data_IF_839212964590
#
_entry.id   IF_839212964590
#
_cell.length_a   1.000
_cell.length_b   1.000
_cell.length_c   1.000
_cell.angle_alpha   90.00
_cell.angle_beta   90.00
_cell.angle_gamma   90.00
#
_symmetry.space_group_name_H-M   'P 1'
#
loop_
_entity.id
_entity.type
_entity.pdbx_description
1 polymer ?
#
# COMPACT_ATOMS: atom_id res chain seq x y z
N UNK A 1 33.66 -27.38 -17.56
CA UNK A 1 34.20 -27.22 -15.72
C UNK A 1 33.11 -26.02 -15.22
N UNK A 2 32.60 -25.78 -14.22
CA UNK A 2 31.66 -25.24 -13.39
C UNK A 2 32.04 -24.16 -12.78
N UNK A 3 32.10 -23.08 -13.70
CA UNK A 3 32.49 -21.16 -13.21
C UNK A 3 31.75 -21.06 -11.72
N UNK A 4 32.44 -22.03 -10.86
CA UNK A 4 31.85 -21.58 -9.39
C UNK A 4 33.21 -21.68 -8.81
N UNK A 5 33.18 -21.23 -7.43
CA UNK A 5 33.54 -21.07 -6.68
C UNK A 5 33.93 -22.83 -5.95
N UNK A 6 35.00 -22.95 -5.45
CA UNK A 6 35.32 -24.36 -4.72
C UNK A 6 34.48 -24.28 -3.17
N UNK A 7 34.93 -23.49 -2.36
CA UNK A 7 33.65 -23.42 -1.22
C UNK A 7 32.31 -23.01 -1.73
N UNK A 8 31.98 -22.57 -2.52
CA UNK A 8 30.81 -22.65 -3.10
C UNK A 8 29.75 -24.14 -3.48
N UNK A 9 31.14 -24.90 -4.10
CA UNK A 9 30.66 -26.40 -4.44
C UNK A 9 30.46 -27.24 -3.22
N UNK A 10 31.52 -27.32 -2.44
CA UNK A 10 32.12 -28.01 -1.24
C UNK A 10 30.41 -27.44 -0.42
N UNK A 11 29.89 -26.05 -0.30
CA UNK A 11 28.84 -25.85 0.58
C UNK A 11 27.37 -26.24 0.01
N UNK A 12 27.16 -26.20 -1.15
CA UNK A 12 26.31 -27.04 -1.59
C UNK A 12 26.45 -28.50 -1.18
N UNK A 13 27.95 -29.55 -2.29
CA UNK A 13 27.58 -30.73 -1.82
C UNK A 13 27.04 -31.12 -0.23
N UNK A 14 27.85 -30.24 0.76
CA UNK A 14 27.68 -30.70 2.25
C UNK A 14 26.09 -30.53 2.62
N UNK A 15 25.25 -29.64 1.67
CA UNK A 15 23.63 -29.14 1.77
C UNK A 15 24.29 -28.10 3.29
N UNK A 16 25.20 -27.68 3.69
CA UNK A 16 25.11 -26.98 4.49
C UNK A 16 24.96 -25.64 4.71
N UNK A 17 24.15 -25.04 3.25
CA UNK A 17 23.82 -23.76 3.04
C UNK A 17 22.44 -23.82 3.31
N UNK A 18 22.25 -23.49 4.21
CA UNK A 18 20.49 -22.86 4.64
C UNK A 18 19.51 -22.12 4.09
N UNK A 19 18.51 -22.31 3.46
CA UNK A 19 17.89 -21.95 2.79
C UNK A 19 17.76 -20.10 3.27
N UNK A 20 17.70 -19.15 3.01
CA UNK A 20 17.30 -17.60 3.26
C UNK A 20 15.66 -17.97 3.47
N UNK A 21 15.28 -17.54 5.00
CA UNK A 21 13.79 -17.18 4.93
C UNK A 21 13.30 -16.10 4.40
N UNK A 22 12.52 -16.33 3.65
CA UNK A 22 11.37 -15.72 2.68
C UNK A 22 10.93 -14.58 3.32
N UNK A 23 11.31 -13.10 2.41
CA UNK A 23 11.34 -11.76 2.98
C UNK A 23 9.71 -11.65 3.08
N UNK A 24 8.92 -12.38 2.28
CA UNK A 24 7.54 -12.58 2.67
C UNK A 24 6.46 -13.65 2.81
N UNK A 25 6.26 -13.56 4.02
CA UNK A 25 4.93 -14.87 3.63
C UNK A 25 3.42 -14.51 3.57
N UNK A 26 3.05 -15.63 2.81
CA UNK A 26 1.61 -15.13 2.61
C UNK A 26 0.59 -14.95 3.82
N UNK A 27 0.71 -16.18 4.57
CA UNK A 27 0.47 -16.35 6.11
C UNK A 27 0.29 -15.07 6.79
N UNK A 28 1.32 -14.32 7.01
CA UNK A 28 1.15 -12.99 7.55
C UNK A 28 0.08 -12.35 7.03
N UNK A 29 -0.22 -12.51 5.69
CA UNK A 29 -1.77 -11.47 5.32
C UNK A 29 -3.09 -12.15 5.65
N UNK A 30 -3.16 -13.11 6.12
CA UNK A 30 -3.64 -13.46 6.47
C UNK A 30 -4.27 -13.56 8.35
N UNK A 31 -2.83 -12.85 8.79
CA UNK A 31 -3.20 -12.46 10.05
C UNK A 31 -3.87 -10.51 9.79
N UNK A 32 -3.38 -10.05 9.13
CA UNK A 32 -4.39 -8.84 8.73
C UNK A 32 -4.87 -8.57 8.68
N UNK A 33 -5.69 -9.28 7.14
CA UNK A 33 -7.44 -9.37 7.16
C UNK A 33 -8.23 -9.00 8.14
N UNK A 34 -8.10 -9.81 9.09
CA UNK A 34 -9.43 -9.41 10.36
C UNK A 34 -9.35 -8.00 10.69
N UNK A 35 -8.79 -7.48 10.98
CA UNK A 35 -7.84 -5.98 11.40
C UNK A 35 -8.01 -5.16 10.18
N UNK A 36 -7.66 -5.68 8.56
CA UNK A 36 -8.62 -4.82 7.59
C UNK A 36 -9.68 -4.70 7.37
N UNK A 37 -10.33 -5.84 8.04
CA UNK A 37 -12.24 -5.74 7.80
C UNK A 37 -12.60 -5.13 8.77
N UNK A 38 -12.05 -4.69 10.08
CA UNK A 38 -12.26 -4.51 10.97
C UNK A 38 -12.33 -2.81 10.62
N UNK A 39 -11.26 -2.33 10.33
CA UNK A 39 -11.48 -0.77 10.15
C UNK A 39 -12.15 -0.28 8.69
N UNK A 40 -12.45 -1.69 7.52
CA UNK A 40 -13.30 -1.30 6.73
C UNK A 40 -14.66 -1.11 7.33
N UNK A 41 -15.52 -1.97 8.19
CA UNK A 41 -16.53 -1.55 9.32
C UNK A 41 -17.12 -0.76 9.54
N UNK A 42 -15.15 0.16 9.97
CA UNK A 42 -15.87 1.74 10.93
C UNK A 42 -16.04 2.66 10.20
N UNK A 43 -15.88 2.36 8.95
CA UNK A 43 -16.16 3.57 7.72
C UNK A 43 -15.90 3.13 6.37
N UNK A 44 -17.17 2.72 5.46
CA UNK A 44 -17.43 2.62 4.47
C UNK A 44 -16.36 3.34 3.25
N UNK A 45 -15.89 4.47 3.39
CA UNK A 45 -15.01 4.93 2.53
C UNK A 45 -13.82 5.71 2.28
N UNK A 46 -13.22 4.06 3.76
CA UNK A 46 -12.12 4.13 4.13
C UNK A 46 -11.15 3.23 2.73
N UNK A 47 -10.66 3.98 1.85
CA UNK A 47 -9.62 3.43 0.87
C UNK A 47 -8.34 2.78 1.43
N UNK A 48 -7.52 2.13 0.55
CA UNK A 48 -6.04 1.53 1.39
C UNK A 48 -5.27 2.08 2.43
N UNK A 49 -4.85 2.92 1.44
CA UNK A 49 -4.03 4.66 2.33
C UNK A 49 -4.54 4.98 3.29
N UNK A 50 -6.24 4.80 3.54
CA UNK A 50 -6.51 5.51 5.11
C UNK A 50 -6.52 3.86 5.83
N UNK A 51 -6.66 2.65 5.46
CA UNK A 51 -6.91 1.55 6.22
C UNK A 51 -4.70 1.32 6.01
N UNK A 52 -4.43 1.85 5.71
CA UNK A 52 -3.02 1.40 6.07
C UNK A 52 -2.42 3.04 6.95
N UNK A 53 -2.59 4.05 7.36
CA UNK A 53 -2.49 4.44 8.28
C UNK A 53 -3.17 4.22 9.64
N UNK A 54 -4.50 3.77 9.88
CA UNK A 54 -5.35 3.08 10.97
C UNK A 54 -3.95 2.15 11.78
N UNK A 55 -4.24 1.03 10.63
CA UNK A 55 -3.50 -0.14 10.82
C UNK A 55 -2.13 -0.03 11.43
N UNK A 56 -1.10 0.50 10.80
CA UNK A 56 0.17 1.16 11.56
C UNK A 56 0.20 1.77 12.78
N UNK A 57 -1.00 2.85 12.83
CA UNK A 57 -1.25 3.03 14.04
C UNK A 57 -1.70 2.43 15.31
N UNK A 58 -2.38 1.17 14.88
CA UNK A 58 -2.64 0.26 15.84
C UNK A 58 -1.59 -1.08 16.06
N UNK A 59 -0.97 -1.09 14.83
CA UNK A 59 0.20 -2.03 15.15
C UNK A 59 1.53 -1.77 15.55
N UNK A 60 2.34 -0.31 16.11
CA UNK A 60 3.05 0.80 16.35
C UNK A 60 3.34 0.30 17.52
N UNK A 61 2.60 -0.20 18.65
CA UNK A 61 2.85 -0.78 20.00
C UNK A 61 3.51 -2.10 19.92
N UNK A 62 2.99 -3.19 18.58
CA UNK A 62 4.22 -4.53 18.36
C UNK A 62 5.52 -3.99 17.12
N UNK A 63 5.68 -2.89 17.39
CA UNK A 63 6.77 -2.43 16.42
C UNK A 63 6.78 -3.25 15.15
N UNK A 64 5.40 -3.15 14.49
CA UNK A 64 5.34 -3.33 13.15
C UNK A 64 4.63 -2.40 12.09
N UNK A 65 5.36 -2.77 11.10
CA UNK A 65 4.61 -1.33 9.58
C UNK A 65 4.73 -2.47 8.94
N UNK A 66 3.69 -2.16 8.29
CA UNK A 66 3.26 -2.94 6.84
C UNK A 66 2.82 -1.64 5.70
N UNK A 67 3.52 -2.52 4.82
CA UNK A 67 3.68 -1.31 3.47
C UNK A 67 2.06 -1.13 2.98
N UNK A 68 1.40 0.10 2.10
CA UNK A 68 0.34 0.49 1.77
C UNK A 68 0.10 -0.44 0.76
N UNK A 69 1.16 -1.13 -0.04
CA UNK A 69 1.33 -1.99 -1.60
C UNK A 69 0.84 -3.00 -1.11
N UNK A 70 1.30 -3.15 0.41
CA UNK A 70 0.81 -4.81 0.33
C UNK A 70 -0.62 -4.93 0.76
N UNK A 71 -0.93 -4.09 1.64
CA UNK A 71 -2.43 -3.73 2.09
C UNK A 71 -3.47 -3.74 0.85
N UNK A 72 -2.88 -2.75 -0.17
CA UNK A 72 -3.61 -2.73 -1.64
C UNK A 72 -3.88 -4.26 -2.35
N UNK A 73 -2.80 -4.81 -2.42
CA UNK A 73 -2.78 -6.26 -2.55
C UNK A 73 -3.69 -7.38 -1.70
N UNK A 74 -4.09 -7.09 -0.41
CA UNK A 74 -4.73 -7.48 0.32
C UNK A 74 -6.09 -7.49 -0.07
N UNK A 75 -6.36 -6.45 0.28
CA UNK A 75 -7.61 -5.60 -0.17
C UNK A 75 -8.08 -6.05 -1.72
N UNK A 76 -7.29 -5.37 -2.24
CA UNK A 76 -7.53 -6.68 -3.95
C UNK A 76 -7.89 -7.75 -4.04
N UNK A 77 -7.11 -8.86 -3.45
CA UNK A 77 -7.36 -10.24 -3.63
C UNK A 77 -8.85 -10.59 -2.87
N UNK A 78 -9.61 -9.61 -2.04
CA UNK A 78 -10.90 -9.81 -1.38
C UNK A 78 -11.68 -8.73 -1.46
N UNK A 79 -11.90 -8.55 -2.73
CA UNK A 79 -12.59 -7.13 -2.65
C UNK A 79 -12.96 -6.50 -2.69
N UNK A 80 -12.30 -5.64 -1.05
CA UNK A 80 -12.08 -4.63 -0.02
C UNK A 80 -12.05 -3.28 -0.76
N UNK A 81 -11.56 -3.03 -2.09
CA UNK A 81 -11.26 -1.97 -2.58
C UNK A 81 -12.79 -0.97 -3.14
N UNK A 82 -12.49 -0.11 -2.80
CA UNK A 82 -13.31 1.19 -3.39
C UNK A 82 -13.57 1.16 -4.89
N UNK A 83 -14.85 0.79 -4.93
CA UNK A 83 -14.75 1.13 -6.63
C UNK A 83 -15.36 2.36 -6.84
N UNK A 84 -14.37 2.63 -8.21
CA UNK A 84 -13.97 3.68 -9.08
C UNK A 84 -15.76 4.30 -9.34
N UNK A 85 -15.58 5.83 -8.23
CA UNK A 85 -16.94 6.71 -8.62
C UNK A 85 -16.78 6.89 -10.21
N UNK A 86 -18.16 6.30 -10.93
CA UNK A 86 -18.52 6.37 -12.42
C UNK A 86 -18.96 8.19 -12.77
N UNK A 87 -18.99 9.02 -11.27
CA UNK A 87 -18.61 9.96 -11.75
C UNK A 87 -17.83 10.89 -12.62
N UNK A 88 -18.39 11.20 -13.54
CA UNK A 88 -17.69 11.97 -14.72
C UNK A 88 -16.97 13.57 -13.96
N UNK A 89 -15.96 13.76 -13.37
CA UNK A 89 -15.70 15.39 -13.07
C UNK A 89 -16.27 16.18 -13.84
N UNK A 90 -16.96 17.36 -13.83
CA UNK A 90 -17.25 18.49 -14.61
C UNK A 90 -16.04 18.79 -15.25
N UNK A 91 -16.16 19.09 -16.78
CA UNK A 91 -14.67 20.13 -17.06
C UNK A 91 -15.06 21.64 -17.16
N UNK A 92 -14.16 22.02 -15.85
CA UNK A 92 -14.09 23.39 -16.05
C UNK A 92 -14.14 24.15 -17.09
N UNK A 93 -14.72 24.75 -17.92
CA UNK A 93 -14.50 25.42 -18.87
C UNK A 93 -13.82 26.61 -18.15
N UNK A 94 -12.91 27.66 -19.25
CA UNK A 94 -12.17 28.69 -18.52
C UNK A 94 -12.84 30.29 -18.95
N UNK A 95 -14.18 29.79 -18.33
CA UNK A 95 -15.16 31.32 -18.87
C UNK A 95 -15.27 32.58 -18.25
N UNK A 96 -14.31 32.29 -16.69
CA UNK A 96 -14.57 33.33 -15.60
C UNK A 96 -13.52 34.25 -16.66
N UNK A 97 -14.52 35.31 -17.23
CA UNK A 97 -13.96 36.96 -16.59
C UNK A 97 -13.76 37.37 -15.69
N UNK A 98 -12.23 37.38 -15.08
CA UNK A 98 -12.00 38.06 -13.85
C UNK A 98 -11.67 39.65 -14.03
N UNK A 99 -12.75 40.13 -14.19
CA UNK A 99 -13.38 41.26 -14.07
C UNK A 99 -12.36 42.33 -13.19
N UNK A 100 -11.60 42.61 -13.07
CA UNK A 100 -11.26 43.38 -11.82
C UNK A 100 -10.98 45.55 -12.13
N UNK A 101 -11.98 45.88 -11.55
CA UNK A 101 -11.92 47.67 -11.75
C UNK A 101 -10.23 48.12 -11.66
N UNK A 102 -9.66 47.74 -11.02
CA UNK A 102 -8.01 48.20 -11.23
C UNK A 102 -6.74 47.35 -11.20
N UNK A 103 -6.04 46.80 -11.82
CA UNK A 103 -4.69 46.27 -11.76
C UNK A 103 -4.30 45.90 -10.44
N UNK A 104 -3.98 44.59 -10.20
CA UNK A 104 -3.53 44.32 -8.52
C UNK A 104 -4.04 44.72 -8.14
N UNK A 105 -5.40 44.57 -7.74
CA UNK A 105 -6.44 43.97 -6.48
C UNK A 105 -6.28 42.47 -6.35
N UNK A 106 -6.07 41.60 -6.92
CA UNK A 106 -6.82 40.28 -7.13
C UNK A 106 -5.82 39.31 -5.37
N UNK A 107 -4.66 39.78 -5.06
CA UNK A 107 -4.06 39.21 -4.29
C UNK A 107 -4.56 39.94 -2.69
N UNK A 108 -4.54 39.61 -1.33
CA UNK A 108 -4.75 40.27 -0.02
C UNK A 108 -3.42 39.14 0.77
#
# INVERSE_FOLDING_TARGET
MLCVSRSNLYERLLKKRQQRPARYSKDDDARLLPLIRQICSERATNGYRRVTAHLNRALKEQNWRVNHKRIYRIMQANNLLLAKSGHRKPEHSHTGNVVTLKPDTHWC
#
